data_IF_112383196587
#
_entry.id   IF_112383196587
#
_cell.length_a   1.000
_cell.length_b   1.000
_cell.length_c   1.000
_cell.angle_alpha   90.00
_cell.angle_beta   90.00
_cell.angle_gamma   90.00
#
_symmetry.space_group_name_H-M   'P 1'
#
loop_
_entity.id
_entity.type
_entity.pdbx_description
1 polymer ?
#
# COMPACT_ATOMS: atom_id res chain seq x y z
N UNK A 1 66.58 56.22 -16.65
CA UNK A 1 66.71 54.70 -16.66
C UNK A 1 66.03 54.23 -15.24
N UNK A 2 64.47 53.34 -15.94
CA UNK A 2 64.02 52.25 -15.62
C UNK A 2 63.96 51.62 -14.36
N UNK A 3 62.67 51.54 -14.05
CA UNK A 3 62.11 50.55 -14.39
C UNK A 3 60.50 50.52 -13.15
N UNK A 4 59.68 51.41 -13.28
CA UNK A 4 58.48 51.19 -12.52
C UNK A 4 57.91 49.74 -12.56
N UNK A 5 57.90 48.66 -11.76
CA UNK A 5 57.77 47.52 -11.50
C UNK A 5 55.90 47.90 -11.01
N UNK A 6 54.96 47.48 -12.15
CA UNK A 6 53.67 47.43 -11.91
C UNK A 6 53.52 45.99 -11.27
N UNK A 7 53.07 45.57 -9.85
CA UNK A 7 52.66 44.61 -9.56
C UNK A 7 51.08 44.35 -10.09
N UNK A 8 50.94 43.90 -11.00
CA UNK A 8 49.64 43.68 -11.91
C UNK A 8 48.84 42.34 -11.10
N UNK A 9 48.46 42.59 -10.07
CA UNK A 9 47.71 41.20 -9.40
C UNK A 9 46.74 40.94 -10.02
N UNK A 10 46.80 40.04 -11.16
CA UNK A 10 45.38 39.35 -11.78
C UNK A 10 45.01 38.55 -10.98
N UNK A 11 43.91 38.50 -9.99
CA UNK A 11 42.91 37.69 -9.44
C UNK A 11 42.56 36.59 -10.55
N UNK A 12 43.21 35.39 -10.38
CA UNK A 12 42.77 34.01 -11.06
C UNK A 12 41.20 33.81 -10.18
N UNK A 13 40.41 34.41 -10.56
CA UNK A 13 38.90 33.51 -10.25
C UNK A 13 38.76 32.36 -10.61
N UNK A 14 39.64 30.84 -10.42
CA UNK A 14 39.66 30.12 -10.60
C UNK A 14 38.42 29.88 -10.27
N UNK A 15 37.41 28.77 -11.41
CA UNK A 15 36.52 28.20 -10.61
C UNK A 15 36.49 27.34 -10.01
N UNK A 16 35.59 27.40 -8.83
CA UNK A 16 35.15 26.67 -7.76
C UNK A 16 34.68 25.58 -8.27
N UNK A 17 35.12 24.68 -9.19
CA UNK A 17 34.46 23.71 -9.92
C UNK A 17 34.08 22.75 -7.86
N UNK A 18 33.01 23.37 -7.28
CA UNK A 18 32.63 22.13 -6.40
C UNK A 18 32.02 21.32 -7.63
N UNK A 19 31.81 20.29 -7.85
CA UNK A 19 31.58 18.70 -7.75
C UNK A 19 30.85 18.64 -6.66
N UNK A 20 29.04 20.10 -7.23
CA UNK A 20 27.88 19.51 -6.27
C UNK A 20 27.85 17.91 -7.02
N UNK A 21 28.10 16.57 -5.83
CA UNK A 21 27.32 15.55 -6.10
C UNK A 21 26.16 16.02 -5.83
N UNK A 22 25.05 16.08 -6.92
CA UNK A 22 23.95 15.64 -6.67
C UNK A 22 23.66 13.85 -6.60
N UNK A 23 23.36 14.07 -5.72
CA UNK A 23 23.21 13.00 -5.34
C UNK A 23 21.58 12.04 -5.88
N UNK A 24 21.78 12.31 -7.28
CA UNK A 24 20.31 12.04 -7.91
C UNK A 24 20.79 10.20 -8.93
N UNK A 25 20.63 8.80 -8.11
CA UNK A 25 20.98 7.97 -8.33
C UNK A 25 19.75 7.60 -9.36
N UNK A 26 19.36 8.16 -11.00
CA UNK A 26 18.29 7.17 -11.33
C UNK A 26 17.57 5.47 -11.03
N UNK A 27 17.28 5.16 -10.18
CA UNK A 27 16.56 3.92 -9.83
C UNK A 27 15.12 3.82 -10.65
N UNK A 28 15.19 4.56 -11.68
CA UNK A 28 14.08 3.95 -13.49
C UNK A 28 14.27 2.19 -13.32
N UNK A 29 15.05 1.62 -13.16
CA UNK A 29 15.52 0.32 -14.24
C UNK A 29 15.96 -0.64 -12.67
N UNK A 30 16.08 0.11 -11.61
CA UNK A 30 16.04 -0.86 -10.60
C UNK A 30 14.56 -0.84 -9.06
N UNK A 31 13.47 0.06 -9.49
CA UNK A 31 12.04 -0.16 -9.18
C UNK A 31 11.43 -1.26 -9.78
N UNK A 32 11.87 -2.78 -9.42
CA UNK A 32 10.99 -3.75 -9.85
C UNK A 32 9.71 -3.97 -8.83
N UNK A 33 8.30 -3.38 -9.14
CA UNK A 33 7.32 -2.98 -8.77
C UNK A 33 6.43 -4.63 -9.05
N UNK A 34 7.24 -5.98 -8.14
CA UNK A 34 6.35 -6.83 -8.15
C UNK A 34 5.05 -7.08 -7.33
N UNK A 35 4.21 -7.58 -7.11
CA UNK A 35 3.06 -8.06 -5.89
C UNK A 35 4.10 -9.03 -5.24
N UNK A 36 4.49 -8.27 -3.91
CA UNK A 36 5.20 -8.90 -3.08
C UNK A 36 4.02 -9.46 -1.94
N UNK A 37 4.13 -10.47 -1.63
CA UNK A 37 3.79 -10.18 -0.01
C UNK A 37 4.80 -10.52 1.06
N UNK A 38 5.76 -9.48 1.08
CA UNK A 38 7.25 -9.26 2.35
C UNK A 38 6.67 -8.64 3.13
N UNK A 39 6.54 -8.83 4.67
CA UNK A 39 6.25 -8.06 5.51
C UNK A 39 4.54 -9.17 6.30
N UNK A 40 4.63 -10.29 5.49
CA UNK A 40 2.93 -10.89 5.17
C UNK A 40 3.17 -12.15 5.99
N UNK A 41 2.71 -12.29 7.40
CA UNK A 41 3.21 -14.14 7.97
C UNK A 41 1.98 -14.87 7.50
N UNK A 42 0.69 -14.25 7.55
CA UNK A 42 -0.98 -15.12 7.18
C UNK A 42 -1.93 -14.04 6.81
N UNK A 43 -2.34 -14.46 5.59
CA UNK A 43 -3.91 -13.89 5.23
C UNK A 43 -5.05 -14.71 5.04
N UNK A 44 -6.01 -14.42 5.94
CA UNK A 44 -7.29 -15.24 6.05
C UNK A 44 -8.18 -15.13 5.84
N UNK A 45 -8.87 -15.24 4.89
CA UNK A 45 -10.61 -15.12 4.48
C UNK A 45 -11.17 -16.10 4.95
N UNK A 46 -12.46 -15.57 5.84
CA UNK A 46 -13.43 -16.15 6.53
C UNK A 46 -15.04 -16.25 6.03
N UNK A 47 -15.57 -16.72 5.15
CA UNK A 47 -16.94 -16.40 4.87
C UNK A 47 -18.05 -16.60 6.03
N UNK A 48 -18.64 -15.70 6.21
CA UNK A 48 -19.79 -16.14 7.23
C UNK A 48 -21.18 -15.97 6.80
N UNK A 49 -22.29 -16.05 7.44
CA UNK A 49 -23.76 -16.39 7.13
C UNK A 49 -23.65 -15.10 6.08
N UNK A 50 -23.16 -13.96 6.98
CA UNK A 50 -23.75 -12.64 7.26
C UNK A 50 -22.52 -11.40 6.39
N UNK A 51 -21.04 -12.00 6.82
CA UNK A 51 -20.18 -11.22 6.68
C UNK A 51 -19.16 -11.93 5.79
N UNK A 52 -18.03 -10.84 5.55
CA UNK A 52 -16.74 -11.24 5.06
C UNK A 52 -15.87 -10.91 6.04
N UNK A 53 -15.01 -11.69 6.64
CA UNK A 53 -13.74 -11.37 7.37
C UNK A 53 -12.20 -11.87 7.00
N UNK A 54 -11.30 -10.35 6.14
CA UNK A 54 -10.60 -10.79 6.21
C UNK A 54 -9.49 -10.24 7.25
N UNK A 55 -8.34 -11.26 7.96
CA UNK A 55 -7.93 -11.19 8.91
C UNK A 55 -6.39 -11.12 8.42
N UNK A 56 -5.13 -10.07 8.08
CA UNK A 56 -3.32 -10.55 7.92
C UNK A 56 -3.02 -10.27 8.78
N UNK A 57 -1.71 -11.30 9.26
CA UNK A 57 -1.04 -11.05 10.48
C UNK A 57 0.62 -10.59 9.58
N UNK A 58 1.21 -9.49 9.95
CA UNK A 58 2.55 -9.03 10.06
C UNK A 58 3.53 -9.18 10.51
N UNK A 59 4.87 -9.75 10.15
CA UNK A 59 5.99 -9.76 10.46
C UNK A 59 6.14 -8.78 11.36
N UNK A 60 6.22 -7.60 10.89
CA UNK A 60 7.26 -6.40 11.85
C UNK A 60 5.90 -5.24 12.21
N UNK A 61 5.13 -5.67 13.32
CA UNK A 61 3.85 -4.98 13.21
C UNK A 61 4.19 -3.69 14.56
N UNK A 62 5.18 -3.14 14.40
CA UNK A 62 5.65 -2.17 14.96
C UNK A 62 6.08 -1.00 14.20
N UNK A 63 6.26 -1.22 12.88
CA UNK A 63 7.14 -0.55 12.03
C UNK A 63 5.58 -0.15 11.18
N UNK A 64 4.54 -1.04 10.96
CA UNK A 64 3.19 -0.82 10.88
C UNK A 64 2.57 0.77 11.09
N UNK A 65 2.36 1.59 10.13
CA UNK A 65 1.53 2.90 9.98
C UNK A 65 1.20 3.16 9.54
N UNK A 66 0.06 2.04 8.42
CA UNK A 66 -0.48 2.11 7.22
C UNK A 66 -2.25 2.24 7.54
N UNK A 67 -2.74 2.32 6.65
CA UNK A 67 -4.16 1.81 6.59
C UNK A 67 -4.49 0.32 5.18
N UNK A 68 -5.75 -0.21 6.27
CA UNK A 68 -6.09 -1.58 5.79
C UNK A 68 -7.74 -1.12 5.58
N UNK A 69 -8.25 -1.44 3.97
CA UNK A 69 -9.20 -0.73 3.58
C UNK A 69 -9.48 -1.50 2.17
N UNK A 70 -11.24 -1.42 1.94
CA UNK A 70 -11.55 -2.40 0.81
C UNK A 70 -11.45 -1.41 -0.69
N UNK A 71 -10.87 -1.41 -1.56
CA UNK A 71 -10.89 -0.81 -2.96
C UNK A 71 -11.79 0.16 -2.89
N UNK A 72 -11.32 1.62 -3.29
CA UNK A 72 -12.02 2.52 -3.15
C UNK A 72 -12.83 3.50 -1.83
N UNK A 73 -12.48 2.57 -0.88
CA UNK A 73 -12.94 3.32 0.74
C UNK A 73 -11.80 3.79 1.35
N UNK A 74 -10.79 4.41 0.95
CA UNK A 74 -9.77 5.44 1.38
C UNK A 74 -10.08 6.81 1.57
N UNK A 75 -10.41 7.35 0.64
CA UNK A 75 -11.34 8.55 0.88
C UNK A 75 -11.84 9.06 2.18
N UNK A 76 -12.96 8.03 1.90
CA UNK A 76 -14.01 7.50 2.88
C UNK A 76 -13.68 7.30 4.25
N UNK A 77 -12.84 6.97 4.73
CA UNK A 77 -11.76 6.67 5.95
C UNK A 77 -12.23 6.02 7.26
N UNK A 78 -13.71 5.46 6.96
CA UNK A 78 -14.80 5.20 8.20
C UNK A 78 -14.58 3.10 7.40
N UNK A 79 -14.94 3.07 8.99
CA UNK A 79 -15.39 1.53 9.55
C UNK A 79 -16.43 0.84 8.76
N UNK A 80 -16.83 0.44 8.49
CA UNK A 80 -16.27 -0.85 8.22
C UNK A 80 -15.19 -1.30 7.13
N UNK A 81 -15.22 -0.04 6.34
CA UNK A 81 -14.65 -0.63 4.99
C UNK A 81 -13.03 0.11 5.06
N UNK A 82 -12.50 0.64 6.10
CA UNK A 82 -11.22 1.07 6.07
C UNK A 82 -10.94 1.44 7.97
N UNK A 83 -9.57 0.97 7.69
CA UNK A 83 -8.59 0.88 9.40
C UNK A 83 -7.74 1.34 9.06
N UNK A 84 -7.09 2.02 10.18
CA UNK A 84 -5.81 2.85 10.19
C UNK A 84 -5.20 2.82 11.60
N UNK A 85 -3.79 2.83 11.55
CA UNK A 85 -3.51 2.63 13.12
C UNK A 85 -1.97 3.20 12.63
N UNK A 86 -1.47 3.68 13.99
CA UNK A 86 0.08 4.03 14.01
C UNK A 86 1.01 3.10 14.34
N UNK A 87 0.47 2.52 14.84
CA UNK A 87 0.92 1.01 16.13
C UNK A 87 -0.22 -0.47 16.32
N UNK A 88 0.24 -1.31 15.88
CA UNK A 88 -0.31 -2.24 15.91
C UNK A 88 0.43 -3.85 17.51
N UNK A 89 -0.07 -3.66 18.02
CA UNK A 89 0.83 -4.80 19.58
C UNK A 89 0.86 -6.20 19.42
N UNK A 90 -0.34 -6.38 18.41
CA UNK A 90 -0.74 -7.89 18.35
C UNK A 90 -0.15 -8.30 16.82
N UNK A 91 -0.07 -7.67 15.95
CA UNK A 91 0.34 -7.22 14.60
C UNK A 91 -1.08 -8.17 14.11
N UNK A 92 -2.39 -8.17 14.02
CA UNK A 92 -3.51 -8.52 12.96
C UNK A 92 -4.39 -7.62 12.77
N UNK A 93 -4.13 -6.95 12.04
CA UNK A 93 -5.31 -6.63 11.06
C UNK A 93 -6.23 -7.24 10.60
N UNK A 94 -7.94 -6.98 10.85
CA UNK A 94 -8.98 -7.74 10.43
C UNK A 94 -9.90 -5.82 9.86
N UNK A 95 -10.38 -6.46 8.90
CA UNK A 95 -11.65 -6.06 8.18
C UNK A 95 -12.99 -7.08 8.57
N UNK A 96 -14.15 -6.66 9.01
CA UNK A 96 -15.45 -7.28 8.82
C UNK A 96 -16.53 -6.95 8.07
N UNK A 97 -17.28 -7.09 7.38
CA UNK A 97 -18.16 -6.28 6.41
C UNK A 97 -19.49 -7.16 5.40
N UNK A 98 -20.66 -6.63 5.79
CA UNK A 98 -21.45 -7.22 5.20
C UNK A 98 -21.54 -7.36 3.75
N UNK A 99 -21.88 -8.62 2.91
CA UNK A 99 -21.91 -8.47 1.59
C UNK A 99 -21.91 -7.69 0.84
N UNK A 100 -23.14 -6.76 1.30
CA UNK A 100 -23.98 -5.77 0.51
C UNK A 100 -23.03 -3.79 1.02
N UNK A 101 -22.17 -4.10 1.61
CA UNK A 101 -21.48 -3.04 1.74
C UNK A 101 -19.62 -3.10 1.18
N UNK A 102 -19.27 -2.13 1.32
CA UNK A 102 -17.77 -1.98 0.71
C UNK A 102 -17.44 -2.06 -0.47
N UNK A 103 -18.98 -1.76 -1.22
CA UNK A 103 -18.38 -2.00 -2.47
C UNK A 103 -18.48 -3.69 -3.16
N UNK A 104 -18.97 -4.69 -2.22
CA UNK A 104 -18.54 -5.32 -2.71
C UNK A 104 -19.54 -6.15 -3.73
N UNK A 105 -19.08 -6.59 -4.84
CA UNK A 105 -19.82 -7.38 -6.15
C UNK A 105 -20.33 -8.67 -6.07
N UNK A 106 -21.61 -8.64 -6.66
CA UNK A 106 -22.61 -9.86 -6.43
C UNK A 106 -22.84 -10.54 -8.37
N UNK A 107 -22.21 -11.36 -8.52
CA UNK A 107 -22.51 -12.19 -9.59
C UNK A 107 -23.09 -13.39 -9.30
N UNK A 108 -24.63 -13.67 -9.66
CA UNK A 108 -24.93 -14.79 -10.14
C UNK A 108 -25.08 -15.57 -11.33
N UNK A 109 -24.81 -17.07 -10.15
CA UNK A 109 -24.82 -18.02 -11.59
C UNK A 109 -26.12 -18.51 -12.10
N UNK A 110 -26.43 -18.24 -13.40
CA UNK A 110 -28.00 -18.28 -13.95
C UNK A 110 -28.12 -19.93 -13.72
N UNK A 111 -26.86 -21.10 -13.80
CA UNK A 111 -27.20 -22.23 -13.72
C UNK A 111 -27.21 -22.95 -12.33
N UNK A 112 -26.58 -22.67 -11.28
CA UNK A 112 -26.86 -23.46 -10.32
C UNK A 112 -27.59 -22.32 -9.25
N UNK A 113 -28.28 -21.47 -9.27
CA UNK A 113 -28.52 -20.11 -8.79
C UNK A 113 -27.55 -19.50 -7.55
N UNK A 114 -26.21 -19.84 -7.47
CA UNK A 114 -25.23 -19.59 -6.83
C UNK A 114 -24.75 -18.51 -6.96
N UNK A 115 -24.60 -17.54 -5.76
CA UNK A 115 -23.78 -16.24 -5.38
C UNK A 115 -22.57 -16.04 -5.10
N UNK A 116 -21.86 -15.44 -6.19
CA UNK A 116 -20.17 -15.09 -6.12
C UNK A 116 -20.01 -13.78 -5.42
N UNK A 117 -19.92 -13.71 -4.31
CA UNK A 117 -19.38 -12.43 -4.33
C UNK A 117 -17.94 -11.92 -3.98
N UNK A 118 -17.71 -10.52 -4.53
CA UNK A 118 -15.85 -10.16 -4.49
C UNK A 118 -15.69 -9.26 -4.34
N UNK A 119 -14.49 -8.52 -3.36
CA UNK A 119 -14.08 -7.61 -2.78
C UNK A 119 -12.19 -7.70 -3.52
N UNK A 120 -11.85 -6.16 -3.22
CA UNK A 120 -10.92 -6.52 -3.50
C UNK A 120 -10.26 -5.30 -1.81
N UNK A 121 -9.48 -6.25 -0.94
CA UNK A 121 -8.67 -5.13 0.08
C UNK A 121 -7.28 -4.96 -0.26
N UNK A 122 -7.06 -4.06 0.39
CA UNK A 122 -5.58 -3.03 -0.04
C UNK A 122 -5.37 -2.99 1.82
N UNK A 123 -3.75 -3.40 1.73
CA UNK A 123 -2.91 -2.86 2.68
C UNK A 123 -1.94 -2.25 2.18
N UNK A 124 -1.63 -0.94 3.07
CA UNK A 124 -1.04 0.22 2.77
C UNK A 124 -0.06 0.10 3.76
N UNK A 125 1.34 0.32 3.82
CA UNK A 125 2.20 0.49 4.85
C UNK A 125 2.24 2.03 5.09
N UNK A 126 2.40 2.66 4.56
CA UNK A 126 2.32 4.04 4.56
C UNK A 126 0.56 4.79 4.00
N UNK A 127 -0.11 5.92 4.37
CA UNK A 127 -1.14 6.70 4.11
C UNK A 127 -0.81 7.38 2.58
N UNK A 128 -0.02 7.99 2.13
CA UNK A 128 0.55 8.78 1.56
C UNK A 128 1.38 8.54 0.25
N UNK A 129 2.64 7.34 0.71
CA UNK A 129 3.06 7.20 -0.03
C UNK A 129 3.03 5.56 -0.03
N UNK A 130 3.38 5.33 -1.67
CA UNK A 130 3.86 3.52 -2.25
C UNK A 130 5.11 3.19 -1.37
N UNK A 131 4.49 1.69 -0.67
CA UNK A 131 6.19 1.41 0.22
C UNK A 131 6.22 0.16 -0.72
N UNK A 132 7.11 -0.49 -1.20
CA UNK A 132 7.29 -2.37 -1.23
C UNK A 132 6.52 -2.76 0.23
N UNK A 133 6.14 -3.83 -0.05
CA UNK A 133 5.08 -4.46 0.89
C UNK A 133 3.50 -3.86 0.85
N UNK A 134 3.20 -3.21 0.15
CA UNK A 134 1.82 -2.62 -0.45
C UNK A 134 1.03 -3.77 -1.06
N UNK A 135 0.22 -4.05 -1.03
CA UNK A 135 -0.34 -5.59 -1.02
C UNK A 135 -2.35 -5.28 -1.10
N UNK A 136 -2.38 -5.97 -1.80
CA UNK A 136 -3.75 -6.25 -2.54
C UNK A 136 -4.14 -7.72 -2.90
N UNK A 137 -5.55 -8.24 -2.32
CA UNK A 137 -5.91 -8.99 -1.79
C UNK A 137 -7.41 -9.11 -2.69
N UNK A 138 -7.90 -9.93 -3.05
CA UNK A 138 -9.03 -10.37 -4.18
C UNK A 138 -9.58 -11.14 -3.41
N UNK A 139 -11.09 -10.91 -2.80
CA UNK A 139 -12.08 -12.12 -1.61
C UNK A 139 -12.78 -12.30 -2.51
N UNK A 140 -13.08 -13.58 -2.74
CA UNK A 140 -13.78 -14.71 -3.37
C UNK A 140 -14.45 -15.03 -2.05
N UNK A 141 -16.07 -14.76 -1.91
CA UNK A 141 -16.93 -15.59 -1.38
C UNK A 141 -18.22 -16.26 -2.06
N UNK A 142 -17.90 -17.98 -2.14
CA UNK A 142 -19.17 -18.47 -3.11
C UNK A 142 -20.46 -18.87 -1.92
N UNK A 143 -21.50 -18.28 -2.25
CA UNK A 143 -23.09 -18.63 -1.68
C UNK A 143 -24.13 -19.59 -2.61
N UNK A 144 -23.94 -20.51 -1.45
CA UNK A 144 -25.23 -21.36 -2.09
C UNK A 144 -26.59 -20.47 -2.52
N UNK A 145 -27.83 -20.91 -3.31
CA UNK A 145 -29.16 -19.99 -3.02
C UNK A 145 -29.93 -20.03 -2.18
N UNK A 146 -29.51 -21.62 -1.28
CA UNK A 146 -30.52 -21.35 0.10
C UNK A 146 -29.80 -20.69 0.71
N UNK A 147 -29.01 -20.28 0.79
CA UNK A 147 -27.98 -19.00 1.98
C UNK A 147 -28.04 -17.91 1.61
N UNK A 148 -28.87 -17.99 0.81
CA UNK A 148 -28.74 -16.28 -0.14
C UNK A 148 -30.37 -15.90 0.26
N UNK A 149 -31.34 -16.19 0.89
CA UNK A 149 -32.50 -16.68 1.12
C UNK A 149 -33.12 -15.64 2.88
#
# INVERSE_FOLDING_TARGET
MFLKIVFLWTILVGPCMGDEEIWERDMTEEIYITGTSDGIVEANLTCHAKVMSIRIRLTEPEDYSGAFYTRGSFKTGKLPCFYQTNNMADGILSLEFTYTKCKTKKIKDSSTGNSLYLNTVVLQHDPFLIFPGDSAFDLECRRSAVEDL
#
